data_IF_206049344241
#
_entry.id   IF_206049344241
#
_cell.length_a   1.000
_cell.length_b   1.000
_cell.length_c   1.000
_cell.angle_alpha   90.00
_cell.angle_beta   90.00
_cell.angle_gamma   90.00
#
_symmetry.space_group_name_H-M   'P 1'
#
loop_
_entity.id
_entity.type
_entity.pdbx_description
1 polymer ?
#
# COMPACT_ATOMS: atom_id res chain seq x y z
N UNK A 1 15.75 6.89 -1.76
CA UNK A 1 15.98 8.05 -3.15
C UNK A 1 15.69 9.28 -1.72
N UNK A 2 16.09 10.26 -2.66
CA UNK A 2 16.06 11.64 -1.70
C UNK A 2 14.29 11.86 -2.12
N UNK A 3 13.37 11.76 -0.90
CA UNK A 3 12.50 12.38 -1.21
C UNK A 3 12.43 14.14 -0.81
N UNK A 4 11.73 15.28 -1.34
CA UNK A 4 11.67 15.90 -1.23
C UNK A 4 10.61 16.93 -0.51
N UNK A 5 9.43 16.15 -0.14
CA UNK A 5 8.17 16.46 0.77
C UNK A 5 8.60 15.91 2.42
N UNK A 6 9.32 16.40 3.23
CA UNK A 6 9.36 16.45 4.62
C UNK A 6 8.36 15.58 5.39
N UNK A 7 7.18 15.59 4.85
CA UNK A 7 5.92 15.58 6.22
C UNK A 7 5.82 14.26 5.48
N UNK A 8 5.58 13.50 4.12
CA UNK A 8 5.59 12.47 3.10
C UNK A 8 7.03 11.18 4.05
N UNK A 9 8.43 12.20 4.16
CA UNK A 9 9.32 11.65 4.01
C UNK A 9 9.23 11.26 5.71
N UNK A 10 8.87 12.04 6.49
CA UNK A 10 8.37 11.63 8.16
C UNK A 10 7.45 10.58 8.59
N UNK A 11 6.35 10.33 7.60
CA UNK A 11 5.62 9.43 7.76
C UNK A 11 5.90 7.83 7.38
N UNK A 12 6.89 8.07 5.98
CA UNK A 12 7.33 6.89 5.41
C UNK A 12 8.22 6.50 6.92
N UNK A 13 9.25 7.49 7.82
CA UNK A 13 10.02 6.88 9.01
C UNK A 13 8.99 6.42 9.98
N UNK A 14 7.69 6.98 10.05
CA UNK A 14 7.19 6.50 11.81
C UNK A 14 6.78 5.57 11.53
N UNK A 15 6.90 4.67 10.05
CA UNK A 15 6.52 3.46 9.90
C UNK A 15 7.69 2.59 10.25
N UNK A 16 8.75 2.90 8.93
CA UNK A 16 9.83 2.12 8.92
C UNK A 16 11.09 2.20 9.62
N UNK A 17 11.14 2.93 10.30
CA UNK A 17 12.20 3.47 11.50
C UNK A 17 11.75 2.63 12.48
N UNK A 18 10.49 2.09 12.72
CA UNK A 18 9.88 1.11 14.16
C UNK A 18 9.94 0.25 13.79
N UNK A 19 10.99 -0.51 14.61
CA UNK A 19 11.36 -1.97 14.52
C UNK A 19 10.51 -2.97 14.62
N UNK A 20 9.72 -2.81 15.58
CA UNK A 20 8.48 -3.69 15.55
C UNK A 20 7.50 -3.97 14.78
N UNK A 21 7.30 -2.69 14.16
CA UNK A 21 6.15 -2.74 12.66
C UNK A 21 7.25 -2.92 11.92
N UNK A 22 8.24 -2.71 11.48
CA UNK A 22 9.12 -3.35 10.16
C UNK A 22 9.69 -4.90 10.70
N UNK A 23 9.09 -5.42 11.78
CA UNK A 23 9.43 -6.72 12.04
C UNK A 23 8.15 -7.72 11.63
N UNK A 24 6.88 -6.93 11.63
CA UNK A 24 5.64 -7.17 11.46
C UNK A 24 5.67 -7.46 9.67
N UNK A 25 5.98 -6.34 9.66
CA UNK A 25 5.49 -5.86 7.51
C UNK A 25 6.75 -7.18 7.25
N UNK A 26 7.91 -7.37 7.38
CA UNK A 26 8.41 -8.10 7.21
C UNK A 26 8.53 -9.55 7.27
N UNK A 27 7.18 -9.94 8.12
CA UNK A 27 6.82 -11.27 8.43
C UNK A 27 5.31 -11.70 7.23
N UNK A 28 4.65 -10.20 6.99
CA UNK A 28 3.33 -10.37 6.29
C UNK A 28 2.94 -10.91 5.22
N UNK A 29 2.53 -11.90 4.43
CA UNK A 29 2.06 -12.08 3.51
C UNK A 29 1.25 -11.24 3.01
N UNK A 30 0.91 -10.72 1.51
CA UNK A 30 0.34 -9.93 0.74
C UNK A 30 -1.08 -10.57 0.20
N UNK A 31 -0.90 -11.44 0.30
CA UNK A 31 -2.53 -12.68 0.18
C UNK A 31 -2.72 -13.47 0.66
N UNK A 32 -4.00 -14.38 0.93
CA UNK A 32 -3.89 -15.80 1.20
C UNK A 32 -3.60 -17.07 0.74
N UNK A 33 -4.52 -16.61 -1.07
CA UNK A 33 -4.78 -17.61 -1.82
C UNK A 33 -3.87 -17.33 -3.44
N UNK A 34 -3.53 -15.59 -3.22
CA UNK A 34 -3.01 -15.15 -4.64
C UNK A 34 -1.55 -14.95 -4.55
N UNK A 35 -1.45 -13.79 -5.45
CA UNK A 35 0.19 -13.24 -5.72
C UNK A 35 0.96 -13.22 -4.13
N UNK A 36 1.96 -13.22 -4.19
CA UNK A 36 2.67 -13.29 -3.07
C UNK A 36 2.14 -13.40 -1.55
N UNK A 37 1.43 -14.87 -1.64
CA UNK A 37 0.74 -15.37 -0.08
C UNK A 37 2.16 -16.28 0.53
N UNK A 38 2.97 -15.70 0.45
CA UNK A 38 4.41 -16.33 1.78
C UNK A 38 5.25 -14.90 2.42
N UNK A 39 5.53 -15.89 3.35
CA UNK A 39 6.25 -14.82 4.84
C UNK A 39 7.09 -13.87 4.22
N UNK A 40 6.71 -13.00 4.14
CA UNK A 40 7.41 -11.89 3.79
C UNK A 40 7.18 -11.10 2.33
N UNK A 41 5.97 -11.83 1.88
CA UNK A 41 5.49 -11.60 0.24
C UNK A 41 4.76 -9.99 0.39
N UNK A 42 4.56 -9.47 1.60
CA UNK A 42 4.43 -8.44 1.39
C UNK A 42 5.08 -7.14 0.97
N UNK A 43 6.07 -6.86 1.79
CA UNK A 43 7.31 -6.48 1.56
C UNK A 43 8.02 -6.73 0.11
N UNK A 44 7.93 -7.50 -0.31
CA UNK A 44 8.29 -7.76 -1.80
C UNK A 44 7.04 -7.17 -3.15
N UNK A 45 5.94 -7.21 -2.21
CA UNK A 45 5.12 -6.58 -3.16
C UNK A 45 4.90 -4.87 -3.61
N UNK A 46 5.50 -4.41 -2.29
CA UNK A 46 5.62 -3.44 -2.15
C UNK A 46 6.77 -2.71 -2.53
N UNK A 47 7.80 -3.45 -2.74
CA UNK A 47 8.73 -3.35 -3.51
C UNK A 47 8.40 -3.46 -4.67
N UNK A 48 8.06 -4.40 -5.30
CA UNK A 48 8.10 -4.38 -7.00
C UNK A 48 6.97 -3.31 -7.21
N UNK A 49 6.07 -2.75 -6.94
CA UNK A 49 5.16 -1.64 -6.83
C UNK A 49 6.19 -0.09 -6.49
N UNK A 50 6.96 -0.14 -6.37
CA UNK A 50 7.42 0.74 -6.18
C UNK A 50 8.45 0.97 -6.85
N UNK A 51 9.00 -0.21 -7.56
CA UNK A 51 9.92 -0.42 -8.95
C UNK A 51 9.30 0.30 -9.87
N UNK A 52 7.84 -0.12 -10.54
CA UNK A 52 7.06 0.00 -11.25
C UNK A 52 6.45 1.49 -11.16
N UNK A 53 6.66 2.37 -10.11
CA UNK A 53 6.12 3.52 -9.86
C UNK A 53 7.28 4.32 -10.16
N UNK A 54 8.49 4.08 -9.96
CA UNK A 54 9.20 4.89 -10.67
C UNK A 54 9.85 4.76 -11.80
N UNK A 55 9.37 4.07 -12.51
CA UNK A 55 9.59 3.98 -13.86
C UNK A 55 8.30 4.71 -15.01
N UNK A 56 7.05 4.80 -14.05
CA UNK A 56 6.13 5.52 -14.48
C UNK A 56 6.70 7.11 -14.06
N UNK A 57 7.43 7.65 -12.44
CA UNK A 57 7.75 8.97 -13.02
C UNK A 57 8.55 9.16 -14.34
N UNK A 58 9.28 8.43 -15.18
CA UNK A 58 10.76 8.38 -16.03
C UNK A 58 9.62 8.69 -17.05
N UNK A 59 8.30 8.43 -17.28
CA UNK A 59 7.56 8.54 -18.15
C UNK A 59 6.51 9.48 -18.34
N UNK A 60 6.15 9.80 -16.74
CA UNK A 60 5.11 10.68 -16.47
C UNK A 60 5.59 12.13 -15.61
N UNK A 61 7.00 12.62 -15.91
CA UNK A 61 7.44 13.58 -14.64
C UNK A 61 6.90 14.65 -14.21
N UNK A 62 5.36 14.89 -14.46
CA UNK A 62 3.91 15.37 -13.92
C UNK A 62 3.96 14.85 -12.59
N UNK A 63 3.50 13.43 -12.38
CA UNK A 63 3.75 13.18 -11.38
C UNK A 63 4.43 13.56 -10.01
N UNK A 64 3.35 13.78 -9.10
CA UNK A 64 4.07 13.74 -7.53
C UNK A 64 4.89 12.24 -7.11
N UNK A 65 6.32 12.23 -7.71
CA UNK A 65 6.79 11.34 -7.54
C UNK A 65 6.78 10.93 -5.51
N UNK A 66 7.07 11.76 -4.70
CA UNK A 66 7.03 11.56 -3.03
C UNK A 66 5.46 10.95 -2.47
N UNK A 67 4.60 11.65 -3.17
CA UNK A 67 3.29 11.25 -3.14
C UNK A 67 3.06 9.98 -3.66
N UNK A 68 3.23 9.26 -4.74
CA UNK A 68 3.42 8.31 -5.58
C UNK A 68 4.19 7.23 -4.49
N UNK A 69 5.43 7.54 -4.33
CA UNK A 69 6.01 6.51 -3.78
C UNK A 69 5.83 6.04 -2.10
N UNK A 70 5.12 7.22 -1.48
CA UNK A 70 4.50 7.03 -0.23
C UNK A 70 3.36 6.10 -0.62
N UNK A 71 2.23 6.43 -1.58
CA UNK A 71 1.06 5.14 -2.05
C UNK A 71 1.96 3.99 -1.70
N UNK A 72 2.68 3.84 -2.69
CA UNK A 72 3.31 2.41 -3.07
C UNK A 72 3.88 1.73 -1.87
N UNK A 73 4.48 2.48 -0.85
CA UNK A 73 5.17 1.89 0.42
C UNK A 73 3.84 1.35 1.12
N UNK A 74 2.25 2.46 1.24
CA UNK A 74 1.66 2.39 2.54
C UNK A 74 0.55 2.04 2.03
N UNK A 75 -0.08 1.41 0.92
CA UNK A 75 -1.23 1.00 0.41
C UNK A 75 -1.87 0.00 1.09
N UNK A 76 -1.28 -1.26 0.85
CA UNK A 76 -1.67 -2.50 1.78
C UNK A 76 -1.08 -2.51 3.09
N UNK A 77 -0.55 -1.62 3.62
CA UNK A 77 0.05 -1.45 5.14
C UNK A 77 -0.80 -2.47 6.39
N UNK A 78 -2.35 -2.14 6.04
CA UNK A 78 -3.03 -2.84 6.76
C UNK A 78 -3.15 -4.48 6.90
N UNK A 79 -2.55 -4.80 6.01
CA UNK A 79 -2.08 -5.90 6.07
C UNK A 79 -1.46 -7.00 6.83
N UNK A 80 -0.89 -6.30 7.98
CA UNK A 80 -0.22 -6.77 8.96
C UNK A 80 -0.95 -7.23 10.02
N UNK A 81 -2.31 -7.06 10.12
CA UNK A 81 -3.44 -6.88 10.81
C UNK A 81 -4.16 -7.87 10.16
N UNK A 82 -4.21 -8.02 8.84
CA UNK A 82 -5.52 -8.62 8.30
C UNK A 82 -4.60 -10.27 8.05
N UNK A 83 -4.30 -10.86 8.49
CA UNK A 83 -3.85 -12.06 8.78
C UNK A 83 -3.35 -12.82 9.56
N UNK A 84 -4.08 -13.53 10.72
CA UNK A 84 -3.14 -14.74 11.14
C UNK A 84 -2.62 -16.01 10.48
N UNK A 85 -1.45 -15.54 10.93
CA UNK A 85 0.00 -17.10 9.94
C UNK A 85 0.49 -17.23 10.60
N UNK A 86 0.67 -18.50 10.78
CA UNK A 86 1.88 -19.27 11.35
C UNK A 86 2.97 -20.12 10.00
N UNK A 87 3.96 -21.13 10.15
CA UNK A 87 4.90 -21.43 9.36
C UNK A 87 4.04 -22.21 8.60
N UNK A 88 2.46 -22.39 8.55
CA UNK A 88 1.98 -23.59 8.28
C UNK A 88 0.56 -22.98 7.22
N UNK A 89 -0.03 -22.25 7.70
CA UNK A 89 -1.25 -21.37 7.18
C UNK A 89 -0.83 -20.41 7.11
N UNK A 90 -2.03 -19.46 6.00
CA UNK A 90 -2.39 -18.18 6.49
C UNK A 90 -3.77 -18.26 6.49
N UNK A 91 -4.33 -17.71 7.19
CA UNK A 91 -5.90 -17.12 7.77
C UNK A 91 -6.26 -15.74 7.47
N UNK A 92 -7.76 -15.53 7.50
CA UNK A 92 -8.16 -14.18 7.46
C UNK A 92 -8.03 -13.99 9.07
N UNK A 93 -7.48 -12.79 9.93
CA UNK A 93 -7.88 -12.63 11.11
C UNK A 93 -9.64 -12.19 11.74
N UNK A 94 -10.12 -12.43 12.39
CA UNK A 94 -11.31 -11.95 12.67
C UNK A 94 -11.63 -10.62 12.85
N UNK A 95 -11.47 -10.08 12.82
CA UNK A 95 -11.00 -8.13 12.54
C UNK A 95 -11.22 -8.05 11.01
N UNK A 96 -10.46 -8.49 10.68
CA UNK A 96 -10.63 -8.73 8.71
C UNK A 96 -11.78 -9.24 8.24
N UNK A 97 -12.03 -10.16 8.34
CA UNK A 97 -13.63 -10.29 8.29
C UNK A 97 -14.65 -9.09 8.25
N UNK A 98 -14.64 -8.33 9.37
CA UNK A 98 -15.05 -7.26 9.09
C UNK A 98 -15.16 -6.12 8.56
N UNK A 99 -13.43 -6.04 9.04
CA UNK A 99 -12.77 -4.39 8.38
C UNK A 99 -11.60 -5.10 7.13
N UNK A 100 -11.87 -4.74 6.23
CA UNK A 100 -10.79 -5.07 5.30
C UNK A 100 -9.53 -4.40 5.03
N UNK A 101 -8.64 -4.60 4.73
CA UNK A 101 -7.27 -4.17 4.76
C UNK A 101 -7.37 -2.87 4.06
N UNK A 102 -8.25 -2.43 3.05
CA UNK A 102 -8.45 -0.84 2.18
C UNK A 102 -8.47 -0.10 3.78
N UNK A 103 -9.16 -0.38 4.38
CA UNK A 103 -10.05 0.52 6.03
C UNK A 103 -8.81 0.30 6.47
N UNK A 104 -8.47 -0.70 7.21
CA UNK A 104 -7.24 -0.99 8.04
C UNK A 104 -5.80 0.09 7.71
N UNK A 105 -5.36 0.31 6.41
CA UNK A 105 -4.45 0.70 5.92
C UNK A 105 -5.07 2.01 5.95
N UNK A 106 -5.96 2.91 5.54
CA UNK A 106 -6.07 3.93 5.82
C UNK A 106 -6.23 4.16 7.24
N UNK A 107 -6.84 3.76 8.13
CA UNK A 107 -6.99 3.86 9.49
C UNK A 107 -5.96 4.49 10.29
N UNK A 108 -4.55 3.16 9.95
CA UNK A 108 -3.51 3.38 10.01
C UNK A 108 -2.65 4.27 9.77
N UNK A 109 -2.57 4.68 8.68
CA UNK A 109 -2.01 5.88 8.33
C UNK A 109 -2.62 7.31 8.54
N UNK A 110 -3.53 7.29 9.06
CA UNK A 110 -4.31 8.41 9.40
C UNK A 110 -4.03 8.70 10.44
N UNK A 111 -4.31 7.36 11.64
CA UNK A 111 -3.29 8.46 12.84
C UNK A 111 -1.78 8.47 13.02
N UNK A 112 -0.97 7.97 12.45
CA UNK A 112 0.03 8.56 11.55
C UNK A 112 0.21 10.13 11.48
N UNK A 113 -0.65 10.44 10.38
CA UNK A 113 -0.23 11.76 9.68
C UNK A 113 -1.19 12.91 11.08
N UNK A 114 -2.06 12.72 11.47
CA UNK A 114 -2.66 13.14 12.74
C UNK A 114 -1.47 13.50 14.01
N UNK A 115 -0.74 12.21 14.61
CA UNK A 115 -0.01 12.89 14.84
C UNK A 115 1.39 13.65 14.35
N UNK A 116 1.40 13.74 13.11
CA UNK A 116 2.45 14.43 12.87
C UNK A 116 2.01 15.61 12.49
N UNK A 117 0.81 15.93 12.43
CA UNK A 117 0.24 17.50 12.11
C UNK A 117 0.33 17.79 10.54
N UNK A 118 0.08 16.35 10.01
CA UNK A 118 -0.05 16.28 8.71
C UNK A 118 -1.29 18.04 8.06
N UNK A 119 -1.21 18.73 6.88
CA UNK A 119 -2.06 19.33 6.46
C UNK A 119 -3.45 18.61 6.15
N UNK A 120 -4.37 18.92 6.24
CA UNK A 120 -5.46 18.16 5.99
C UNK A 120 -5.50 17.83 4.16
N UNK A 121 -4.67 18.42 2.81
CA UNK A 121 -5.05 18.61 1.92
C UNK A 121 -4.01 17.35 1.52
N UNK A 122 -2.73 17.48 1.84
CA UNK A 122 -1.76 15.87 1.88
C UNK A 122 -2.44 14.80 2.48
N UNK A 123 -3.36 15.22 3.77
CA UNK A 123 -3.56 14.02 4.49
C UNK A 123 -5.39 13.16 3.58
N UNK A 124 -5.79 13.89 2.64
CA UNK A 124 -6.34 13.71 1.78
C UNK A 124 -6.20 12.97 0.75
N UNK A 125 -4.98 13.50 0.30
CA UNK A 125 -4.25 12.89 -1.37
C UNK A 125 -3.72 11.38 -0.83
N UNK A 126 -2.83 11.23 0.35
CA UNK A 126 -2.57 9.98 1.28
C UNK A 126 -3.80 8.92 1.06
N UNK A 127 -4.75 9.35 2.01
CA UNK A 127 -5.77 8.59 1.93
C UNK A 127 -6.37 8.33 0.62
N UNK A 128 -6.22 9.35 -0.35
CA UNK A 128 -7.59 9.04 -1.66
C UNK A 128 -6.35 7.61 -2.19
N UNK A 129 -5.11 7.91 -2.20
CA UNK A 129 -4.32 6.61 -2.95
C UNK A 129 -4.80 5.08 -2.19
N UNK A 130 -4.90 5.26 -0.67
CA UNK A 130 -4.76 4.34 -0.13
C UNK A 130 -6.23 3.47 -0.33
N UNK A 131 -7.23 4.07 -0.21
CA UNK A 131 -8.72 3.90 -0.47
C UNK A 131 -8.95 3.38 -2.09
N UNK A 132 -8.09 3.86 -3.10
CA UNK A 132 -8.84 3.86 -4.54
C UNK A 132 -7.66 2.87 -5.59
N UNK A 133 -6.58 2.77 -4.59
CA UNK A 133 -5.78 1.73 -5.28
C UNK A 133 -5.80 0.55 -6.00
N UNK A 134 -7.20 -0.66 -5.78
CA UNK A 134 -7.87 -1.02 -6.40
C UNK A 134 -8.39 -0.64 -7.81
N UNK A 135 -8.97 0.70 -8.05
CA UNK A 135 -8.82 0.64 -9.14
C UNK A 135 -10.78 1.51 -9.36
N UNK A 136 -11.29 1.63 -10.57
CA UNK A 136 -12.88 2.23 -10.14
C UNK A 136 -13.74 1.38 -9.79
N UNK A 137 -14.07 1.80 -8.88
CA UNK A 137 -15.81 1.38 -8.02
C UNK A 137 -16.66 0.72 -8.90
N UNK A 138 -16.86 1.31 -11.04
CA UNK A 138 -17.59 0.97 -11.00
C UNK A 138 -17.66 -0.84 -11.80
N UNK A 139 -16.50 -1.03 -11.56
CA UNK A 139 -15.69 -2.36 -12.34
C UNK A 139 -15.94 -3.27 -11.11
N UNK A 140 -16.07 -3.13 -9.70
CA UNK A 140 -16.01 -4.00 -8.74
C UNK A 140 -14.62 -4.38 -8.46
N UNK A 141 -13.99 -3.82 -8.57
CA UNK A 141 -12.45 -4.09 -7.87
C UNK A 141 -11.97 -4.05 -5.95
N UNK A 142 -13.01 -3.52 -5.62
CA UNK A 142 -12.83 -3.27 -4.48
C UNK A 142 -12.91 -1.99 -3.82
N UNK A 143 -12.09 -1.05 -4.22
CA UNK A 143 -12.11 0.40 -3.84
C UNK A 143 -13.44 0.64 -3.10
N UNK A 144 -12.98 1.98 -2.54
CA UNK A 144 -14.32 2.45 -1.82
C UNK A 144 -14.64 4.21 -2.48
N UNK A 145 -13.68 4.36 -3.75
CA UNK A 145 -13.38 5.59 -3.84
C UNK A 145 -12.98 5.13 -5.35
N UNK A 146 -13.28 6.41 -6.64
CA UNK A 146 -12.17 6.01 -8.13
C UNK A 146 -11.01 6.62 -7.78
N UNK A 147 -10.15 6.08 -8.47
CA UNK A 147 -9.14 6.88 -8.90
C UNK A 147 -9.04 8.23 -9.44
N UNK A 148 -8.91 9.49 -9.01
CA UNK A 148 -9.10 10.88 -9.25
C UNK A 148 -7.60 12.13 -9.34
N UNK A 149 -7.26 11.65 -9.16
CA UNK A 149 -5.16 12.09 -9.45
C UNK A 149 -4.28 11.25 -10.57
N UNK A 150 -3.57 11.60 -10.83
CA UNK A 150 -2.63 10.88 -11.76
C UNK A 150 -2.07 9.66 -10.72
N UNK A 151 -1.31 10.27 -9.49
CA UNK A 151 -0.73 9.21 -8.77
C UNK A 151 -1.53 8.34 -8.25
N UNK A 152 -3.09 8.25 -8.17
CA UNK A 152 -3.86 7.18 -7.60
C UNK A 152 -4.18 6.44 -9.00
N UNK A 153 -4.04 6.95 -10.09
CA UNK A 153 -4.24 6.08 -11.69
C UNK A 153 -3.14 5.29 -11.41
N UNK A 154 -1.88 5.89 -11.68
CA UNK A 154 -0.63 5.62 -11.77
C UNK A 154 -0.15 4.17 -10.40
N UNK A 155 -0.52 4.55 -9.07
CA UNK A 155 -0.37 3.30 -8.46
C UNK A 155 -1.37 2.66 -8.39
N UNK A 156 -2.86 2.55 -8.96
CA UNK A 156 -3.61 1.48 -9.22
C UNK A 156 -3.12 0.23 -10.52
N UNK A 157 -2.46 1.10 -11.52
CA UNK A 157 -2.06 0.52 -12.69
C UNK A 157 -0.68 -0.41 -12.12
N UNK A 158 0.10 0.04 -11.81
CA UNK A 158 1.22 -0.60 -10.96
C UNK A 158 1.01 -1.48 -10.15
N UNK A 159 -0.02 -1.56 -9.26
CA UNK A 159 -0.45 -2.56 -7.92
C UNK A 159 -0.92 -3.49 -9.25
N UNK A 160 -1.70 -3.59 -9.82
CA UNK A 160 -2.59 -4.84 -10.81
C UNK A 160 -1.55 -5.04 -11.67
N UNK A 161 -0.51 -4.28 -12.46
CA UNK A 161 0.42 -5.56 -12.76
C UNK A 161 1.00 -6.06 -12.28
N UNK A 162 1.25 -5.61 -11.10
CA UNK A 162 2.58 -6.24 -10.07
C UNK A 162 1.55 -7.88 -10.02
N UNK A 163 0.74 -7.66 -9.49
CA UNK A 163 -0.49 -8.99 -8.43
C UNK A 163 -1.19 -10.18 -9.79
N UNK A 164 -0.96 -8.82 -11.53
CA UNK A 164 -1.23 -10.54 -12.37
C UNK A 164 -0.29 -11.21 -13.13
N UNK A 165 0.82 -10.20 -13.01
CA UNK A 165 1.70 -10.85 -13.48
C UNK A 165 2.55 -11.65 -12.30
N UNK A 166 2.66 -11.43 -11.17
CA UNK A 166 2.74 -13.07 -10.03
C UNK A 166 2.19 -13.75 -10.17
N UNK A 167 1.28 -13.43 -9.97
CA UNK A 167 -0.14 -14.85 -9.82
C UNK A 167 0.54 -15.95 -10.92
N UNK A 168 0.95 -15.42 -12.32
CA UNK A 168 0.98 -16.18 -13.48
C UNK A 168 2.51 -16.79 -13.24
N UNK A 169 3.51 -16.20 -12.83
CA UNK A 169 4.77 -16.48 -12.96
C UNK A 169 5.24 -17.42 -11.23
N UNK A 170 4.27 -17.33 -9.90
CA UNK A 170 4.38 -17.47 -9.13
C UNK A 170 4.04 -19.05 -8.86
N UNK A 171 4.02 -20.02 -8.62
CA UNK A 171 4.24 -21.53 -8.33
C UNK A 171 4.27 -22.13 -6.83
#
# INVERSE_FOLDING_TARGET
QNMENDDLKNLLKSFFCNQEFTEQFYKAPAAIIHHHNYQGGLLDHSVEVLLICQRLCEIFPQLDRDLLFTGALLHDVGKIRTYDYDTVKIEMSTDSILLDHLYMSADMVNDHMKSLNFSEELSQKVLHLILSHHGPVSLGWGSTVNPKIPEAMALHHADNLDARVKEIIQK
#
